data_IF_119791026682
#
_entry.id   IF_119791026682
#
_cell.length_a   1.000
_cell.length_b   1.000
_cell.length_c   1.000
_cell.angle_alpha   90.00
_cell.angle_beta   90.00
_cell.angle_gamma   90.00
#
_symmetry.space_group_name_H-M   'P 1'
#
loop_
_entity.id
_entity.type
_entity.pdbx_description
1 polymer ?
#
# COMPACT_ATOMS: atom_id res chain seq x y z
N UNK A 1 7.41 -6.52 -9.26
CA UNK A 1 8.47 -5.14 -8.59
C UNK A 1 8.41 -5.17 -7.27
N UNK A 2 8.90 -4.85 -6.20
CA UNK A 2 8.86 -4.84 -4.99
C UNK A 2 9.17 -3.15 -4.59
N UNK A 3 8.62 -2.71 -3.72
CA UNK A 3 8.87 -1.38 -2.80
C UNK A 3 8.63 -1.32 -1.69
N UNK A 4 8.74 0.04 -1.14
CA UNK A 4 8.13 0.80 0.33
C UNK A 4 7.16 1.54 -0.14
N UNK A 5 6.14 1.68 0.45
CA UNK A 5 4.99 2.78 0.60
C UNK A 5 5.32 3.38 1.77
N UNK A 6 4.98 4.57 2.00
CA UNK A 6 4.68 5.75 3.26
C UNK A 6 3.66 6.46 3.03
N UNK A 7 3.15 6.58 4.01
CA UNK A 7 1.93 7.76 4.15
C UNK A 7 2.06 8.34 5.31
N UNK A 8 1.87 9.90 5.16
CA UNK A 8 2.04 10.63 6.38
C UNK A 8 0.52 10.72 6.99
N UNK A 9 0.48 9.87 8.30
CA UNK A 9 -0.76 10.21 9.28
C UNK A 9 -1.15 11.25 9.59
N UNK A 10 -2.44 11.58 10.43
CA UNK A 10 -2.47 12.29 11.71
C UNK A 10 -1.43 13.01 12.13
N UNK A 11 -1.12 14.13 12.74
CA UNK A 11 -0.33 14.38 13.15
C UNK A 11 0.84 14.04 12.88
N UNK A 12 0.88 13.62 11.37
CA UNK A 12 2.65 13.80 11.09
C UNK A 12 3.64 12.74 11.59
N UNK A 13 2.83 10.91 11.63
CA UNK A 13 2.89 10.16 11.94
C UNK A 13 3.45 9.60 10.58
N UNK A 14 4.71 9.04 10.94
CA UNK A 14 4.73 8.33 9.36
C UNK A 14 4.75 6.76 9.07
N UNK A 15 4.02 5.98 8.50
CA UNK A 15 3.39 5.08 8.52
C UNK A 15 4.23 4.30 7.22
N UNK A 16 5.15 3.50 7.83
CA UNK A 16 5.48 2.47 6.04
C UNK A 16 4.92 0.76 6.13
N UNK A 17 5.05 0.78 4.91
CA UNK A 17 4.68 -0.35 4.91
C UNK A 17 5.32 -0.92 3.55
N UNK A 18 5.24 -2.15 3.03
CA UNK A 18 5.74 -2.93 1.88
C UNK A 18 4.70 -3.52 0.67
N UNK A 19 5.34 -3.01 -0.29
CA UNK A 19 4.17 -3.62 -1.63
C UNK A 19 4.64 -4.34 -2.70
N UNK A 20 3.81 -5.28 -3.57
CA UNK A 20 4.81 -6.28 -4.69
C UNK A 20 3.53 -6.18 -5.65
N UNK A 21 3.97 -5.45 -6.74
CA UNK A 21 3.24 -5.77 -8.04
C UNK A 21 3.70 -6.90 -8.64
N UNK A 22 2.48 -7.85 -8.83
CA UNK A 22 2.85 -9.10 -9.85
C UNK A 22 1.52 -9.17 -10.91
N UNK A 23 2.42 -9.01 -12.25
CA UNK A 23 1.58 -8.72 -13.29
C UNK A 23 0.51 -7.74 -13.20
N UNK A 24 -0.80 -7.79 -13.30
CA UNK A 24 -1.81 -6.69 -12.80
C UNK A 24 -2.27 -6.97 -12.11
N UNK A 25 -1.72 -7.13 -10.44
CA UNK A 25 -1.85 -7.20 -9.31
C UNK A 25 -1.10 -6.16 -8.84
N UNK A 26 -1.43 -5.95 -7.87
CA UNK A 26 -0.71 -5.04 -6.28
C UNK A 26 -1.44 -5.85 -4.87
N UNK A 27 -0.36 -5.96 -4.32
CA UNK A 27 -0.35 -6.70 -2.67
C UNK A 27 0.22 -5.37 -1.86
N UNK A 28 -0.02 -4.72 -0.82
CA UNK A 28 0.88 -4.33 0.32
C UNK A 28 0.40 -5.00 1.82
N UNK A 29 1.77 -4.92 2.36
CA UNK A 29 1.96 -5.58 3.49
C UNK A 29 1.91 -4.77 4.53
N UNK A 30 1.53 -4.66 5.47
CA UNK A 30 1.88 -3.54 6.71
C UNK A 30 1.12 -4.23 8.41
N UNK A 31 1.73 -4.25 8.89
CA UNK A 31 1.83 -5.14 10.40
C UNK A 31 1.20 -6.14 10.72
N UNK A 32 1.56 -6.71 9.38
CA UNK A 32 1.58 -8.47 9.56
C UNK A 32 -0.51 -8.91 8.89
N UNK A 33 -0.63 -7.61 8.48
CA UNK A 33 -1.46 -7.40 7.60
C UNK A 33 -1.80 -7.62 6.09
N UNK A 34 -2.44 -8.06 5.19
CA UNK A 34 -2.25 -7.70 3.63
C UNK A 34 -3.64 -7.56 3.01
N UNK A 35 -3.09 -6.98 2.00
CA UNK A 35 -4.31 -6.45 1.02
C UNK A 35 -3.21 -6.78 -0.21
N UNK A 36 -4.70 -6.90 -1.24
CA UNK A 36 -4.46 -6.95 -2.82
C UNK A 36 -5.47 -6.58 -3.62
N UNK A 37 -4.69 -5.82 -4.62
CA UNK A 37 -6.37 -5.57 -5.57
C UNK A 37 -5.62 -5.69 -6.68
N UNK A 38 -6.29 -5.66 -8.10
CA UNK A 38 -5.41 -5.76 -9.27
C UNK A 38 -5.72 -3.95 -9.97
N UNK A 39 -4.44 -3.90 -10.75
CA UNK A 39 -4.05 -2.44 -11.34
C UNK A 39 -4.70 -2.09 -12.41
N UNK A 40 -5.87 -1.35 -12.28
CA UNK A 40 -6.81 -1.06 -13.39
C UNK A 40 -6.16 0.10 -14.35
N UNK A 41 -5.50 0.31 -14.55
CA UNK A 41 -4.54 1.77 -15.08
C UNK A 41 -4.13 2.68 -14.26
N UNK A 42 -4.70 2.65 -12.80
CA UNK A 42 -4.77 3.28 -11.79
C UNK A 42 -2.62 3.46 -11.48
N UNK A 43 -2.06 4.33 -11.16
CA UNK A 43 -0.51 4.71 -10.78
C UNK A 43 -0.98 3.67 -9.50
N UNK A 44 1.00 3.02 -9.51
CA UNK A 44 0.86 1.81 -8.78
C UNK A 44 0.90 2.64 -7.19
N UNK A 45 1.52 3.64 -7.07
CA UNK A 45 2.22 4.29 -5.93
C UNK A 45 1.06 4.52 -5.07
N UNK A 46 -0.27 5.41 -5.92
CA UNK A 46 -1.27 5.91 -5.78
C UNK A 46 -1.85 4.25 -4.72
N UNK A 47 -2.44 3.45 -5.35
CA UNK A 47 -3.05 2.83 -4.88
C UNK A 47 -2.05 1.86 -3.51
N UNK A 48 -0.89 1.43 -4.08
CA UNK A 48 -0.32 1.68 -2.45
C UNK A 48 -0.23 2.28 -1.52
N UNK A 49 -0.28 3.41 -1.49
CA UNK A 49 -0.69 4.75 -0.71
C UNK A 49 -2.52 4.15 0.32
N UNK A 50 -3.21 3.91 -1.32
CA UNK A 50 -4.47 3.52 -0.37
C UNK A 50 -4.97 2.14 0.40
N UNK A 51 -4.10 1.31 -0.14
CA UNK A 51 -4.54 0.29 0.48
C UNK A 51 -3.39 0.11 1.87
N UNK A 52 -2.31 1.03 1.99
CA UNK A 52 -1.32 1.12 2.80
C UNK A 52 -2.70 2.03 4.28
N UNK A 53 -3.19 3.23 3.61
CA UNK A 53 -4.12 3.77 4.33
C UNK A 53 -5.65 3.11 5.61
N UNK A 54 -5.37 2.01 4.23
CA UNK A 54 -7.08 0.95 4.55
C UNK A 54 -6.60 -0.06 5.51
N UNK A 55 -4.47 -0.75 5.54
CA UNK A 55 -4.66 -1.37 6.41
C UNK A 55 -4.48 -0.67 7.91
N UNK A 56 -3.68 0.62 7.64
CA UNK A 56 -3.92 1.28 8.78
C UNK A 56 -4.83 1.92 9.53
N UNK A 57 -6.27 1.58 8.73
CA UNK A 57 -7.52 2.19 9.60
C UNK A 57 -8.26 1.38 10.51
N UNK A 58 -7.75 0.31 9.80
CA UNK A 58 -8.41 -1.19 10.38
C UNK A 58 -8.03 -1.60 12.10
#
# INVERSE_FOLDING_TARGET
MKGTVTLTGRKGALVSGEYEVTGDTIRVSYAGHERCVRLDGGSVDHLAQSLLRDLWLE
#
